data_IF_696911708520
#
_entry.id   IF_696911708520
#
_cell.length_a   1.000
_cell.length_b   1.000
_cell.length_c   1.000
_cell.angle_alpha   90.00
_cell.angle_beta   90.00
_cell.angle_gamma   90.00
#
_symmetry.space_group_name_H-M   'P 1'
#
loop_
_entity.id
_entity.type
_entity.pdbx_description
1 polymer ?
#
# COMPACT_ATOMS: atom_id res chain seq x y z
N UNK A 1 -19.03 -1.14 6.02
CA UNK A 1 -18.45 -0.10 6.09
C UNK A 1 -18.14 0.50 6.90
N UNK A 2 -19.04 0.48 7.96
CA UNK A 2 -18.10 1.00 9.56
C UNK A 2 -16.81 0.59 9.88
N UNK A 3 -16.34 -0.80 9.00
CA UNK A 3 -14.70 -1.15 9.12
C UNK A 3 -13.83 -0.57 7.82
N UNK A 4 -14.26 -0.02 7.58
CA UNK A 4 -13.44 0.96 6.52
C UNK A 4 -12.93 2.33 7.38
N UNK A 5 -13.96 2.82 8.03
CA UNK A 5 -13.74 4.26 8.54
C UNK A 5 -12.40 3.62 10.19
N UNK A 6 -12.67 2.75 10.76
CA UNK A 6 -11.93 1.98 12.04
C UNK A 6 -10.65 1.98 11.25
N UNK A 7 -10.64 1.03 10.40
CA UNK A 7 -9.58 0.84 9.64
C UNK A 7 -8.35 1.93 8.68
N UNK A 8 -9.01 2.76 8.17
CA UNK A 8 -8.41 4.11 7.85
C UNK A 8 -7.85 4.89 8.62
N UNK A 9 -8.63 4.95 10.12
CA UNK A 9 -7.86 5.99 11.14
C UNK A 9 -7.06 4.47 12.17
N UNK A 10 -7.23 3.52 12.01
CA UNK A 10 -5.67 3.21 12.25
C UNK A 10 -4.49 2.47 11.57
N UNK A 11 -4.90 3.04 10.26
CA UNK A 11 -3.71 2.89 9.48
C UNK A 11 -3.02 4.28 9.67
N UNK A 12 -3.76 5.40 10.01
CA UNK A 12 -3.09 6.82 9.88
C UNK A 12 -2.39 6.80 11.12
N UNK A 13 -2.87 6.10 12.47
CA UNK A 13 -1.90 6.16 13.48
C UNK A 13 -0.86 5.40 13.24
N UNK A 14 -1.15 3.95 12.66
CA UNK A 14 0.23 3.12 12.43
C UNK A 14 1.50 3.74 11.39
N UNK A 15 0.84 4.24 10.51
CA UNK A 15 1.54 5.62 9.82
C UNK A 15 2.56 6.83 10.50
N UNK A 16 1.31 7.50 11.30
CA UNK A 16 1.73 8.65 12.34
C UNK A 16 2.95 7.85 13.48
N UNK A 17 2.72 6.83 13.45
CA UNK A 17 3.89 5.96 14.60
C UNK A 17 4.93 5.59 13.53
N UNK A 18 5.47 5.35 12.42
CA UNK A 18 6.03 4.47 11.30
C UNK A 18 6.93 5.78 10.80
N UNK A 19 6.44 7.16 10.88
CA UNK A 19 6.84 8.28 10.45
C UNK A 19 7.36 8.94 11.16
N UNK A 20 7.15 8.54 12.89
CA UNK A 20 7.72 9.40 13.61
C UNK A 20 6.76 10.78 14.09
N UNK A 21 5.75 11.07 13.42
CA UNK A 21 4.90 11.96 13.59
C UNK A 21 4.54 11.76 15.55
N UNK A 22 4.05 10.57 15.40
CA UNK A 22 3.94 10.12 16.53
C UNK A 22 5.46 9.57 17.00
N UNK A 23 5.58 9.77 18.39
CA UNK A 23 6.99 9.16 18.97
C UNK A 23 6.40 7.81 19.29
N UNK A 24 7.33 6.45 18.40
CA UNK A 24 7.08 5.16 18.81
C UNK A 24 7.79 4.86 20.32
N UNK A 25 7.17 3.63 21.07
CA UNK A 25 7.41 3.28 22.23
C UNK A 25 9.02 2.73 21.88
N UNK A 26 10.19 2.95 22.44
CA UNK A 26 11.18 1.93 22.64
C UNK A 26 11.14 0.75 22.37
N UNK A 27 10.08 0.31 22.90
CA UNK A 27 9.59 -1.28 22.81
C UNK A 27 9.21 -2.20 21.77
N UNK A 28 8.39 -0.89 20.66
CA UNK A 28 7.95 -0.93 19.41
C UNK A 28 9.13 -1.05 18.19
N UNK A 29 8.65 -2.79 18.11
CA UNK A 29 9.47 -3.07 16.27
C UNK A 29 9.07 -2.80 15.11
N UNK A 30 9.71 -2.22 14.24
CA UNK A 30 9.31 -2.04 13.14
C UNK A 30 9.83 -3.33 11.82
N UNK A 31 9.18 -4.04 11.29
CA UNK A 31 9.79 -5.31 10.67
C UNK A 31 9.74 -5.06 9.20
N UNK A 32 10.04 -4.60 8.36
CA UNK A 32 10.13 -4.21 6.32
C UNK A 32 9.98 -5.86 6.07
N UNK A 33 8.47 -5.73 5.02
CA UNK A 33 8.22 -7.17 4.64
C UNK A 33 8.63 -7.10 3.12
N UNK A 34 9.29 -8.07 2.50
CA UNK A 34 9.50 -7.50 1.30
C UNK A 34 9.30 -8.93 0.58
N UNK A 35 9.33 -8.77 -0.86
CA UNK A 35 9.11 -10.35 -1.52
C UNK A 35 8.08 -9.71 -2.85
N UNK A 36 8.40 -10.62 -4.23
CA UNK A 36 7.77 -10.44 -4.99
C UNK A 36 6.14 -10.76 -5.21
N UNK A 37 5.35 -9.89 -5.71
CA UNK A 37 4.08 -10.15 -5.73
C UNK A 37 3.67 -11.75 -5.66
N UNK A 38 2.78 -11.85 -5.41
CA UNK A 38 2.23 -13.48 -5.11
C UNK A 38 2.89 -14.53 -4.49
N UNK A 39 4.44 -13.76 -3.38
CA UNK A 39 4.84 -14.62 -2.60
C UNK A 39 4.47 -14.76 -1.52
N UNK A 40 3.31 -14.57 -1.26
CA UNK A 40 2.48 -14.65 0.22
C UNK A 40 2.78 -13.56 0.98
N UNK A 41 3.17 -12.55 0.78
CA UNK A 41 3.38 -11.52 1.74
C UNK A 41 2.21 -11.31 2.77
N UNK A 42 0.79 -10.80 1.74
CA UNK A 42 -0.73 -10.21 2.37
C UNK A 42 -0.92 -11.57 3.57
N UNK A 43 -0.84 -12.94 3.36
CA UNK A 43 -1.10 -13.84 3.46
C UNK A 43 -0.50 -14.37 4.86
N UNK A 44 0.85 -13.98 4.69
CA UNK A 44 1.72 -13.79 6.34
C UNK A 44 1.60 -12.77 7.15
N UNK A 45 1.22 -11.37 6.96
CA UNK A 45 0.83 -10.87 7.46
C UNK A 45 -0.58 -10.66 8.16
N UNK A 46 -1.90 -11.58 7.73
CA UNK A 46 -3.14 -11.92 8.17
C UNK A 46 -2.59 -12.97 9.19
N UNK A 47 -1.65 -13.62 9.16
CA UNK A 47 -1.46 -14.58 9.98
C UNK A 47 -1.07 -14.28 11.01
N UNK A 48 -0.24 -13.51 11.22
CA UNK A 48 0.53 -12.60 12.17
C UNK A 48 -0.73 -11.38 12.73
N UNK A 49 -1.59 -10.83 12.33
CA UNK A 49 -1.86 -10.19 13.06
C UNK A 49 -3.90 -10.37 13.42
N UNK A 50 -3.99 -11.43 12.62
CA UNK A 50 -5.41 -11.89 12.62
C UNK A 50 -6.45 -11.10 11.80
N UNK A 51 -5.70 -9.98 11.06
CA UNK A 51 -6.82 -9.52 10.25
C UNK A 51 -6.90 -9.84 9.27
N UNK A 52 -7.94 -9.06 8.14
CA UNK A 52 -8.22 -9.88 6.99
C UNK A 52 -7.64 -8.78 6.29
N UNK A 53 -6.32 -8.77 5.55
CA UNK A 53 -5.54 -8.21 4.82
C UNK A 53 -6.18 -8.01 3.65
N UNK A 54 -6.81 -7.56 3.25
CA UNK A 54 -7.59 -7.20 1.70
C UNK A 54 -6.41 -6.68 0.97
N UNK A 55 -5.72 -7.39 -0.25
CA UNK A 55 -5.05 -6.59 -1.13
C UNK A 55 -5.82 -5.81 -1.99
N UNK A 56 -5.69 -4.38 -1.54
CA UNK A 56 -6.90 -3.40 -2.73
C UNK A 56 -8.06 -3.36 -1.97
N UNK A 57 -8.43 -1.69 -2.26
CA UNK A 57 -9.50 -0.56 -2.08
C UNK A 57 -10.05 -0.29 -0.44
N UNK A 58 -9.20 0.07 0.04
CA UNK A 58 -9.84 1.05 1.20
C UNK A 58 -9.66 2.08 1.09
N UNK A 59 -10.03 3.06 1.83
CA UNK A 59 -9.73 4.53 1.24
C UNK A 59 -8.60 5.32 1.26
N UNK A 60 -7.74 4.47 2.18
CA UNK A 60 -5.87 4.49 1.90
C UNK A 60 -5.27 3.99 0.63
N UNK A 61 -6.12 2.70 -0.05
CA UNK A 61 -5.42 2.14 -0.59
C UNK A 61 -5.15 2.60 -2.55
N UNK A 62 -5.89 3.64 -2.84
CA UNK A 62 -5.66 4.02 -4.14
C UNK A 62 -4.17 5.23 -4.27
N UNK A 63 -3.39 4.90 -4.17
CA UNK A 63 -2.55 5.79 -3.83
C UNK A 63 -0.84 5.39 -3.58
N UNK A 64 -0.26 4.78 -4.26
CA UNK A 64 1.32 4.52 -3.93
C UNK A 64 1.67 4.17 -2.36
N UNK A 65 0.97 3.29 -1.54
CA UNK A 65 1.61 3.46 -0.31
C UNK A 65 1.88 1.75 -0.08
N UNK A 66 2.92 1.88 0.88
CA UNK A 66 3.29 0.82 2.03
C UNK A 66 1.85 0.42 2.90
N UNK A 67 1.68 -0.54 3.13
CA UNK A 67 0.54 -0.49 4.22
C UNK A 67 1.18 -1.05 5.47
N UNK A 68 0.44 -0.46 6.90
CA UNK A 68 1.07 -1.27 7.98
C UNK A 68 0.05 -1.94 8.80
N UNK A 69 0.53 -2.86 9.56
CA UNK A 69 -0.11 -4.25 10.45
C UNK A 69 0.59 -3.76 11.92
N UNK A 70 -0.27 -3.66 12.86
CA UNK A 70 0.22 -3.82 14.42
C UNK A 70 -0.18 -4.89 15.13
N UNK A 71 0.45 -5.53 15.69
CA UNK A 71 0.01 -6.61 16.61
C UNK A 71 1.22 -6.91 17.84
N UNK A 72 0.31 -7.74 18.76
CA UNK A 72 1.50 -7.64 20.07
C UNK A 72 1.74 -9.19 20.16
N UNK A 73 3.51 -9.53 19.79
CA UNK A 73 4.16 -10.55 19.92
C UNK A 73 5.50 -10.32 20.99
N UNK A 74 5.31 -11.38 21.90
CA UNK A 74 6.57 -11.86 22.67
C UNK A 74 6.66 -10.38 24.01
N UNK A 75 5.78 -10.16 24.16
CA UNK A 75 5.92 -8.68 24.93
C UNK A 75 6.67 -7.62 24.13
N UNK A 76 6.19 -7.09 23.08
CA UNK A 76 6.42 -6.44 21.84
C UNK A 76 5.09 -6.21 21.21
N UNK A 77 5.39 -4.49 20.78
CA UNK A 77 4.18 -4.55 20.26
C UNK A 77 5.21 -4.11 18.45
N UNK A 78 4.46 -5.18 17.47
CA UNK A 78 5.14 -5.65 16.39
C UNK A 78 4.41 -4.57 15.08
N UNK A 79 4.75 -3.94 14.45
CA UNK A 79 4.69 -3.19 12.88
C UNK A 79 5.57 -3.97 11.84
N UNK A 80 4.66 -4.30 10.89
CA UNK A 80 4.75 -5.47 9.82
C UNK A 80 4.34 -4.15 8.77
N UNK A 81 5.75 -3.56 8.48
CA UNK A 81 5.57 -2.34 6.90
C UNK A 81 5.34 -3.67 5.87
N UNK A 82 3.94 -3.56 4.90
CA UNK A 82 3.93 -4.34 3.78
C UNK A 82 4.14 -3.40 2.77
N UNK A 83 5.26 -4.09 2.00
CA UNK A 83 5.91 -3.03 0.67
C UNK A 83 5.28 -3.95 -1.13
N UNK A 84 4.50 -2.99 -1.40
CA UNK A 84 4.21 -3.41 -2.87
C UNK A 84 5.26 -4.54 -3.43
N UNK A 85 4.88 -5.06 -3.64
CA UNK A 85 5.69 -6.68 -4.61
C UNK A 85 6.17 -6.40 -6.12
N UNK A 86 7.77 -6.38 -5.97
CA UNK A 86 7.99 -5.93 -6.92
C UNK A 86 8.21 -7.25 -7.86
N UNK A 87 7.74 -7.02 -9.50
CA UNK A 87 7.41 -7.42 -10.82
C UNK A 87 6.03 -7.32 -10.42
N UNK A 88 5.10 -6.20 -10.32
CA UNK A 88 4.02 -6.32 -10.64
C UNK A 88 3.50 -5.65 -11.75
N UNK A 89 2.79 -6.45 -12.87
CA UNK A 89 2.18 -5.92 -13.89
C UNK A 89 1.71 -4.13 -13.79
N UNK A 90 1.06 -3.74 -12.81
CA UNK A 90 0.40 -3.09 -12.85
C UNK A 90 1.16 -1.43 -12.58
N UNK A 91 2.66 -1.66 -12.00
CA UNK A 91 3.48 -0.70 -11.47
C UNK A 91 5.04 -1.54 -11.98
N UNK A 92 5.49 0.07 -12.24
CA UNK A 92 7.49 -0.15 -12.38
C UNK A 92 8.22 -0.37 -11.10
N UNK A 93 8.94 -1.43 -11.63
CA UNK A 93 9.61 -1.52 -10.11
C UNK A 93 10.53 0.15 -9.50
N UNK A 94 11.16 1.09 -10.98
CA UNK A 94 11.31 2.20 -10.06
C UNK A 94 10.20 2.80 -9.30
N UNK A 95 8.70 2.86 -9.51
CA UNK A 95 7.92 3.39 -8.84
C UNK A 95 7.96 3.12 -7.30
N UNK A 96 8.06 1.11 -7.28
CA UNK A 96 8.30 0.59 -5.92
C UNK A 96 9.23 1.14 -5.34
N UNK A 97 10.41 1.48 -6.14
CA UNK A 97 11.75 2.14 -5.02
C UNK A 97 11.46 3.44 -4.55
N UNK A 98 10.73 4.02 -5.52
CA UNK A 98 10.55 5.69 -5.39
C UNK A 98 9.79 5.58 -3.90
N UNK A 99 8.45 5.05 -4.11
CA UNK A 99 7.79 4.66 -2.89
C UNK A 99 8.47 4.21 -1.47
N UNK A 100 9.28 3.29 -1.64
CA UNK A 100 9.93 2.54 -0.61
C UNK A 100 10.96 3.90 -0.12
N UNK A 101 11.76 4.82 -0.99
CA UNK A 101 12.82 5.74 -0.92
C UNK A 101 11.97 6.72 -0.24
N UNK A 102 10.40 7.08 -0.37
CA UNK A 102 9.55 8.07 0.42
C UNK A 102 9.32 8.08 1.89
N UNK A 103 8.83 6.54 2.28
CA UNK A 103 8.66 6.62 3.34
C UNK A 103 9.79 6.00 4.48
N UNK A 104 10.76 5.24 4.03
CA UNK A 104 11.66 4.95 4.55
C UNK A 104 12.38 6.21 5.10
N UNK A 105 12.66 6.74 3.86
CA UNK A 105 13.70 8.06 4.45
C UNK A 105 13.14 8.59 4.99
N UNK A 106 11.83 9.30 5.08
CA UNK A 106 10.57 10.08 6.13
C UNK A 106 11.10 9.26 7.15
N UNK A 107 10.46 8.08 7.82
CA UNK A 107 10.75 7.48 8.95
C UNK A 107 12.49 7.67 9.65
N UNK A 108 13.05 7.33 8.32
CA UNK A 108 14.52 7.46 8.81
C UNK A 108 15.03 9.05 9.56
N UNK A 109 14.76 9.96 8.66
CA UNK A 109 14.59 11.16 8.89
C UNK A 109 14.40 11.63 10.37
N UNK A 110 12.87 11.12 11.01
CA UNK A 110 12.55 11.59 11.81
C UNK A 110 12.82 10.57 13.17
N UNK A 111 13.71 10.19 13.24
CA UNK A 111 14.73 9.13 13.70
C UNK A 111 13.62 7.24 14.29
N UNK A 112 13.23 7.02 13.41
CA UNK A 112 12.31 5.91 13.36
C UNK A 112 13.24 4.86 12.35
N UNK A 113 13.53 3.71 12.98
CA UNK A 113 14.57 2.84 12.62
C UNK A 113 13.88 1.67 12.28
N UNK A 114 13.74 0.55 11.39
CA UNK A 114 13.51 -0.60 10.87
C UNK A 114 14.50 -1.55 11.87
N UNK A 115 13.70 -2.28 12.43
CA UNK A 115 14.85 -3.35 13.36
C UNK A 115 15.06 -5.06 12.69
N UNK A 116 14.45 -4.75 11.61
CA UNK A 116 14.47 -5.95 11.01
C UNK A 116 13.46 -6.15 9.54
N UNK A 117 14.44 -7.24 8.58
CA UNK A 117 13.39 -7.54 7.09
C UNK A 117 12.68 -8.79 7.46
N UNK A 118 12.07 -9.00 6.85
CA UNK A 118 11.60 -10.21 6.20
C UNK A 118 10.70 -10.13 4.84
N UNK A 119 11.79 -11.42 3.98
CA UNK A 119 11.75 -11.69 3.01
C UNK A 119 11.12 -12.71 2.51
N UNK A 120 10.05 -12.66 1.81
CA UNK A 120 9.35 -14.00 1.59
C UNK A 120 9.70 -14.49 -0.15
N UNK A 121 9.67 -15.86 -0.54
CA UNK A 121 9.88 -16.00 -1.55
C UNK A 121 9.47 -16.99 -1.48
N UNK A 122 8.45 -17.56 -2.10
CA UNK A 122 7.75 -18.93 -3.22
C UNK A 122 8.61 -20.19 -3.35
N UNK A 123 8.75 -20.94 -2.91
CA UNK A 123 9.94 -21.99 -3.26
C UNK A 123 9.12 -23.08 -4.70
N UNK A 124 7.96 -22.79 -4.89
CA UNK A 124 7.51 -23.61 -6.13
C UNK A 124 7.81 -22.78 -7.46
N UNK A 125 8.14 -21.82 -7.68
CA UNK A 125 8.51 -21.35 -8.45
C UNK A 125 10.10 -21.68 -9.20
N UNK A 126 9.46 -22.53 -10.37
CA UNK A 126 10.19 -23.48 -11.06
C UNK A 126 11.39 -22.80 -11.68
N UNK A 127 11.35 -21.52 -11.98
CA UNK A 127 12.43 -20.76 -12.17
C UNK A 127 13.00 -19.66 -11.51
N UNK A 128 14.11 -19.72 -11.43
CA UNK A 128 14.70 -17.81 -11.14
C UNK A 128 14.73 -17.49 -12.57
N UNK A 129 13.76 -16.59 -12.35
CA UNK A 129 13.22 -15.54 -13.79
C UNK A 129 14.61 -14.54 -13.54
N UNK A 130 15.14 -13.91 -14.63
CA UNK A 130 15.75 -12.44 -14.86
C UNK A 130 15.34 -11.56 -13.29
N UNK A 131 13.65 -11.72 -13.20
CA UNK A 131 12.69 -10.71 -12.38
C UNK A 131 13.39 -11.00 -11.05
N UNK A 132 13.14 -12.31 -10.39
CA UNK A 132 13.67 -12.83 -8.98
C UNK A 132 15.24 -12.20 -9.09
N UNK A 133 16.08 -12.44 -9.67
CA UNK A 133 17.53 -12.23 -9.12
C UNK A 133 17.50 -10.61 -9.32
N UNK A 134 16.52 -9.87 -9.69
CA UNK A 134 16.94 -8.37 -10.27
C UNK A 134 16.47 -7.97 -8.78
N UNK A 135 15.43 -8.82 -8.54
CA UNK A 135 14.45 -8.07 -6.90
C UNK A 135 15.86 -8.49 -5.74
N UNK A 136 16.45 -9.70 -5.94
CA UNK A 136 16.78 -10.36 -5.19
C UNK A 136 18.30 -9.21 -5.18
N UNK A 137 18.95 -8.77 -6.33
CA UNK A 137 19.71 -7.80 -6.40
C UNK A 137 19.77 -6.27 -5.91
N UNK A 138 18.28 -5.66 -6.15
CA UNK A 138 17.85 -4.43 -5.90
C UNK A 138 17.69 -4.36 -4.21
N UNK A 139 17.33 -5.46 -3.55
CA UNK A 139 17.01 -5.72 -2.20
C UNK A 139 18.61 -5.74 -1.11
N UNK A 140 19.83 -6.24 -1.86
CA UNK A 140 20.92 -6.58 -1.56
C UNK A 140 21.33 -4.62 -1.70
N UNK A 141 20.88 -4.25 -2.53
CA UNK A 141 21.60 -2.76 -2.70
C UNK A 141 20.76 -1.77 -1.95
N UNK A 142 19.31 -1.95 -2.02
CA UNK A 142 18.75 -0.83 -0.79
C UNK A 142 18.91 -1.37 0.80
N UNK A 143 18.86 -2.94 1.24
CA UNK A 143 20.05 -2.98 2.71
C UNK A 143 21.20 -2.31 2.49
N UNK A 144 22.16 -3.32 1.69
CA UNK A 144 23.66 -2.84 1.84
C UNK A 144 24.11 -2.91 3.33
N UNK A 145 23.75 -4.36 3.90
CA UNK A 145 24.08 -4.61 5.18
C UNK A 145 26.33 -5.13 5.30
N UNK A 146 26.51 -4.89 5.80
CA UNK A 146 27.83 -6.01 6.13
C UNK A 146 27.31 -7.13 6.98
N UNK A 147 26.49 -6.85 7.71
CA UNK A 147 26.09 -8.22 8.49
C UNK A 147 23.99 -8.27 8.05
N UNK A 148 23.99 -9.38 8.19
CA UNK A 148 22.11 -9.53 7.64
C UNK A 148 21.54 -10.28 9.36
N UNK A 149 21.89 -10.13 10.18
CA UNK A 149 21.29 -10.59 11.22
C UNK A 149 19.83 -10.38 11.41
N UNK A 150 19.54 -9.29 11.36
CA UNK A 150 18.11 -8.95 11.15
C UNK A 150 17.35 -9.10 10.38
N UNK A 151 18.16 -9.85 9.32
CA UNK A 151 16.61 -10.42 8.09
C UNK A 151 16.67 -12.26 8.21
N UNK A 152 15.23 -12.32 8.28
CA UNK A 152 14.79 -13.45 7.73
C UNK A 152 14.21 -13.17 6.70
N UNK A 153 14.44 -14.51 5.71
CA UNK A 153 13.95 -15.25 4.87
C UNK A 153 13.42 -16.09 5.13
N UNK A 154 12.21 -16.39 4.60
CA UNK A 154 11.23 -17.36 4.62
C UNK A 154 10.60 -17.96 3.41
N UNK A 155 10.82 -18.72 3.19
CA UNK A 155 10.28 -19.81 1.87
C UNK A 155 8.80 -20.22 1.92
N UNK A 156 8.04 -20.13 1.16
CA UNK A 156 6.70 -19.95 1.00
C UNK A 156 5.92 -21.01 0.02
N UNK A 157 5.13 -21.19 0.21
CA UNK A 157 4.38 -22.10 -0.68
C UNK A 157 4.44 -23.89 -1.16
N UNK A 158 5.38 -24.65 -0.06
CA UNK A 158 5.82 -25.27 0.58
C UNK A 158 4.20 -26.12 -0.10
N UNK A 159 4.68 -27.56 -0.17
CA UNK A 159 3.43 -29.06 -0.33
C UNK A 159 4.76 -29.89 0.09
N UNK A 160 3.70 -31.32 0.68
CA UNK A 160 4.05 -32.41 1.31
C UNK A 160 4.75 -32.94 0.49
N UNK A 161 5.77 -33.25 0.72
CA UNK A 161 6.80 -33.93 0.02
C UNK A 161 7.36 -33.97 -1.45
N UNK A 162 7.89 -32.57 -2.06
CA UNK A 162 8.38 -32.36 -3.15
C UNK A 162 9.79 -32.10 -3.23
N UNK A 163 10.17 -33.81 -3.31
CA UNK A 163 11.69 -33.36 -3.45
C UNK A 163 12.60 -32.72 -4.32
N UNK A 164 11.63 -31.84 -5.23
CA UNK A 164 12.29 -30.74 -5.96
C UNK A 164 12.74 -29.78 -5.27
N UNK A 165 11.63 -29.04 -4.29
CA UNK A 165 11.71 -28.12 -3.66
C UNK A 165 13.23 -28.13 -2.25
N UNK A 166 13.24 -29.42 -1.84
CA UNK A 166 14.38 -29.32 -0.86
C UNK A 166 15.42 -28.97 -1.87
N UNK A 167 15.48 -29.75 -2.97
CA UNK A 167 16.99 -29.43 -3.87
C UNK A 167 16.58 -27.92 -4.40
N UNK A 168 15.56 -27.34 -4.42
CA UNK A 168 15.81 -25.84 -4.94
C UNK A 168 16.47 -25.09 -3.78
N UNK A 169 15.88 -25.15 -2.03
CA UNK A 169 16.01 -24.97 -1.05
C UNK A 169 17.65 -24.88 -1.40
N UNK A 170 18.47 -25.85 -1.35
CA UNK A 170 20.02 -26.16 -1.23
C UNK A 170 20.33 -25.49 -2.24
N UNK A 171 19.63 -25.28 -3.56
CA UNK A 171 20.34 -24.39 -4.65
C UNK A 171 20.22 -23.09 -4.40
N UNK A 172 19.45 -22.47 -3.85
CA UNK A 172 18.91 -21.21 -3.56
C UNK A 172 20.24 -20.55 -2.26
N UNK A 173 20.15 -21.84 -1.23
CA UNK A 173 20.94 -21.64 -0.19
C UNK A 173 22.92 -21.54 -0.93
N UNK A 174 23.03 -22.41 -1.85
CA UNK A 174 24.63 -22.46 -2.45
C UNK A 174 25.14 -21.24 -3.02
N UNK A 175 24.10 -20.65 -3.93
CA UNK A 175 24.57 -19.53 -5.15
C UNK A 175 24.83 -18.44 -4.20
N UNK A 176 25.91 -17.95 -4.30
CA UNK A 176 26.22 -16.90 -3.58
C UNK A 176 25.03 -15.62 -4.52
N UNK A 177 24.74 -15.50 -5.76
CA UNK A 177 23.72 -14.84 -6.77
C UNK A 177 22.37 -14.69 -6.14
N UNK A 178 21.85 -15.83 -4.65
CA UNK A 178 21.03 -15.92 -4.29
C UNK A 178 21.00 -15.69 -3.24
N UNK A 179 20.65 -16.60 -2.19
CA UNK A 179 20.47 -16.52 -0.44
C UNK A 179 21.74 -16.43 -0.05
N UNK A 180 22.81 -17.75 -0.51
CA UNK A 180 23.77 -18.17 -0.66
C UNK A 180 25.00 -16.74 0.50
N UNK A 181 25.01 -15.83 -0.33
CA UNK A 181 25.76 -14.54 0.42
C UNK A 181 25.32 -13.97 1.58
N UNK A 182 23.43 -14.27 1.68
CA UNK A 182 22.71 -13.26 2.88
C UNK A 182 23.42 -14.27 3.57
N UNK A 183 22.71 -16.04 3.76
CA UNK A 183 22.82 -16.54 4.84
C UNK A 183 24.85 -16.70 5.38
N UNK A 184 25.31 -16.62 4.54
CA UNK A 184 26.90 -16.61 4.92
C UNK A 184 26.97 -15.62 6.00
N UNK A 185 26.47 -14.86 5.76
CA UNK A 185 26.80 -13.45 6.43
C UNK A 185 25.65 -12.85 7.54
N UNK A 186 25.19 -14.26 8.13
CA UNK A 186 24.07 -14.16 8.83
C UNK A 186 22.64 -14.14 8.87
N UNK A 187 21.91 -14.21 7.37
CA UNK A 187 20.89 -14.10 7.34
C UNK A 187 20.17 -15.51 8.10
N UNK A 188 18.72 -15.74 8.22
CA UNK A 188 18.15 -16.87 8.92
C UNK A 188 16.92 -17.29 7.91
N UNK A 189 17.37 -18.49 7.23
CA UNK A 189 16.19 -19.44 6.78
C UNK A 189 14.96 -20.10 7.70
N UNK A 190 14.04 -19.83 7.22
CA UNK A 190 12.55 -20.25 7.69
C UNK A 190 12.02 -21.06 6.58
N UNK A 191 11.57 -21.85 6.52
CA UNK A 191 10.19 -22.68 5.66
C UNK A 191 8.97 -22.23 6.32
N UNK A 192 8.09 -21.51 5.87
CA UNK A 192 6.89 -21.19 6.16
C UNK A 192 5.68 -22.25 5.71
N UNK A 193 5.01 -22.41 6.41
CA UNK A 193 4.03 -23.69 6.36
C UNK A 193 4.71 -24.81 5.56
N UNK A 194 6.00 -25.32 6.15
CA UNK A 194 6.24 -26.13 5.59
C UNK A 194 5.41 -27.00 5.04
N UNK A 195 4.29 -27.83 5.79
CA UNK A 195 3.55 -28.93 5.06
C UNK A 195 2.27 -28.87 3.89
N UNK A 196 2.65 -27.65 3.85
CA UNK A 196 1.59 -26.76 2.57
C UNK A 196 0.02 -27.25 2.83
N UNK A 197 -0.29 -27.16 4.24
CA UNK A 197 -2.10 -27.60 4.69
C UNK A 197 -1.88 -26.53 4.31
N UNK A 198 -3.35 -26.36 4.48
CA UNK A 198 -4.43 -25.28 4.77
C UNK A 198 -5.05 -25.19 5.97
N UNK A 199 -4.34 -25.29 7.18
CA UNK A 199 -4.44 -25.44 8.30
C UNK A 199 -3.87 -23.94 9.10
N UNK A 200 -4.75 -23.07 9.26
CA UNK A 200 -4.80 -22.35 10.04
C UNK A 200 -3.88 -22.15 10.74
N UNK A 201 -4.40 -22.36 12.03
CA UNK A 201 -3.04 -22.54 13.45
C UNK A 201 -1.86 -22.88 12.94
N UNK A 202 -1.49 -24.28 12.46
CA UNK A 202 -0.19 -24.37 11.92
C UNK A 202 0.55 -23.05 10.87
N UNK A 203 -0.28 -22.33 9.85
CA UNK A 203 0.40 -21.13 9.22
C UNK A 203 0.47 -19.76 10.38
N UNK A 204 0.00 -19.72 11.43
CA UNK A 204 0.04 -18.57 12.52
C UNK A 204 1.17 -18.79 13.48
N UNK A 205 1.34 -20.19 13.44
CA UNK A 205 2.38 -20.41 14.85
C UNK A 205 3.62 -20.33 13.57
N UNK A 206 3.17 -20.40 12.47
CA UNK A 206 4.71 -20.37 11.47
C UNK A 206 5.22 -19.08 11.62
N UNK A 207 4.34 -18.15 11.17
CA UNK A 207 4.48 -16.95 11.24
C UNK A 207 5.04 -15.85 12.74
N UNK A 208 4.23 -16.37 13.34
CA UNK A 208 4.88 -15.81 14.67
C UNK A 208 5.97 -16.64 15.03
N UNK A 209 6.35 -18.10 14.52
CA UNK A 209 8.03 -18.30 15.20
C UNK A 209 9.17 -17.29 13.96
N UNK A 210 8.79 -17.20 13.32
CA UNK A 210 9.66 -15.97 12.14
C UNK A 210 9.72 -14.82 12.82
N UNK A 211 8.64 -14.25 13.23
CA UNK A 211 8.51 -12.71 14.03
C UNK A 211 9.35 -13.00 15.53
N UNK A 212 9.33 -13.92 16.23
CA UNK A 212 9.82 -14.03 17.32
C UNK A 212 11.23 -14.20 17.26
N UNK A 213 11.69 -14.62 16.09
CA UNK A 213 13.13 -14.74 15.78
C UNK A 213 13.42 -13.36 15.87
N UNK A 214 12.96 -12.36 14.62
CA UNK A 214 13.43 -11.12 14.56
C UNK A 214 13.46 -10.24 15.52
N UNK A 215 12.18 -10.24 16.50
CA UNK A 215 12.17 -9.28 17.77
C UNK A 215 13.76 -10.12 18.22
N UNK A 216 14.00 -11.36 19.07
CA UNK A 216 14.95 -11.76 19.43
C UNK A 216 16.38 -11.22 19.28
N UNK A 217 16.45 -11.03 17.61
CA UNK A 217 18.10 -10.39 16.95
C UNK A 217 17.88 -8.92 16.73
N UNK A 218 16.53 -8.59 17.08
CA UNK A 218 16.57 -6.81 17.01
C UNK A 218 16.55 -6.75 18.30
N UNK A 219 17.05 -7.35 19.35
CA UNK A 219 17.35 -6.98 21.09
C UNK A 219 18.70 -6.88 21.33
N UNK A 220 19.74 -8.21 20.00
CA UNK A 220 21.17 -8.61 19.72
C UNK A 220 21.77 -7.50 19.55
N UNK A 221 21.23 -7.34 17.75
CA UNK A 221 21.82 -6.66 17.79
C UNK A 221 21.17 -4.96 16.86
N UNK A 222 22.11 -4.19 16.86
CA UNK A 222 21.43 -2.78 17.07
C UNK A 222 21.09 -2.76 15.43
N UNK A 223 19.51 -2.12 15.25
CA UNK A 223 18.82 -1.85 13.55
C UNK A 223 20.07 -1.29 12.80
N UNK A 224 20.46 -1.78 12.13
CA UNK A 224 21.38 -1.70 10.73
C UNK A 224 20.51 -0.45 9.71
N UNK A 225 21.00 0.87 9.26
CA UNK A 225 20.61 1.58 8.35
C UNK A 225 20.40 1.03 7.05
N UNK A 226 19.46 1.27 6.47
CA UNK A 226 19.27 0.80 5.43
C UNK A 226 20.24 1.44 4.41
N UNK A 227 20.83 1.23 3.57
CA UNK A 227 21.90 2.06 2.06
C UNK A 227 20.75 2.95 2.08
N UNK A 228 19.75 2.45 1.20
CA UNK A 228 18.79 3.47 0.50
C UNK A 228 18.65 4.86 1.76
N UNK A 229 17.78 4.24 2.77
CA UNK A 229 17.94 5.87 3.53
C UNK A 229 18.88 6.22 3.99
N UNK A 230 20.43 5.63 3.67
CA UNK A 230 21.75 6.54 4.12
C UNK A 230 21.87 7.76 2.40
N UNK A 231 21.82 6.98 1.65
CA UNK A 231 21.47 7.35 0.10
C UNK A 231 20.93 8.60 0.06
N UNK A 232 19.62 8.51 0.66
CA UNK A 232 18.28 9.58 0.01
C UNK A 232 18.43 10.33 1.13
N UNK A 233 18.70 10.24 2.38
CA UNK A 233 19.14 11.58 3.60
C UNK A 233 20.03 11.66 3.78
N UNK A 234 21.07 10.95 4.35
CA UNK A 234 22.56 11.83 4.62
C UNK A 234 23.09 12.21 3.12
N UNK A 235 23.16 11.19 2.16
CA UNK A 235 23.78 11.80 1.15
C UNK A 235 22.99 12.80 0.08
N UNK A 236 21.47 12.83 0.40
CA UNK A 236 21.01 13.61 -0.83
C UNK A 236 20.93 13.14 -2.32
N UNK A 237 21.16 11.90 -2.30
CA UNK A 237 21.07 11.40 -3.82
C UNK A 237 19.74 11.47 -4.83
N UNK A 238 19.59 11.52 -5.60
CA UNK A 238 18.33 11.07 -6.30
C UNK A 238 18.48 9.79 -6.63
N UNK A 239 17.53 9.05 -7.09
CA UNK A 239 17.03 7.74 -6.95
C UNK A 239 17.48 7.26 -7.39
N UNK A 240 18.25 7.56 -8.74
CA UNK A 240 18.64 7.17 -9.94
C UNK A 240 20.57 6.58 -9.77
N UNK A 241 21.23 8.05 -8.56
CA UNK A 241 22.00 7.91 -7.77
C UNK A 241 22.66 6.44 -6.81
N UNK A 242 20.99 6.32 -6.26
CA UNK A 242 20.82 5.02 -5.80
C UNK A 242 21.64 3.81 -5.93
N UNK A 243 22.39 2.78 -5.29
CA UNK A 243 22.55 1.75 -5.73
C UNK A 243 21.17 1.08 -6.13
N UNK A 244 20.10 1.00 -5.43
CA UNK A 244 19.32 0.20 -5.99
C UNK A 244 18.82 0.95 -7.08
N UNK A 245 18.46 2.24 -7.01
CA UNK A 245 18.18 2.74 -8.66
C UNK A 245 19.16 2.74 -9.99
N UNK A 246 20.38 2.16 -9.48
CA UNK A 246 21.65 1.91 -10.58
C UNK A 246 21.41 0.60 -10.87
N UNK A 247 21.28 -0.59 -9.91
CA UNK A 247 20.82 -1.92 -10.54
C UNK A 247 19.11 -1.87 -11.50
N UNK A 248 18.40 -0.98 -11.19
CA UNK A 248 16.98 -0.73 -12.21
C UNK A 248 16.85 -0.16 -13.40
N UNK A 249 18.08 1.25 -13.04
CA UNK A 249 18.37 1.70 -14.66
C UNK A 249 19.35 1.22 -15.74
N UNK A 250 20.02 0.38 -15.17
CA UNK A 250 20.85 -0.09 -16.32
C UNK A 250 19.70 -1.13 -17.27
N UNK A 251 18.85 -1.87 -17.13
CA UNK A 251 17.79 -2.15 -17.56
C UNK A 251 17.15 -1.69 -18.54
N UNK A 252 16.60 -0.33 -18.02
CA UNK A 252 15.46 0.60 -18.21
C UNK A 252 15.87 1.49 -19.41
N UNK A 253 17.49 1.66 -19.56
CA UNK A 253 18.26 2.36 -20.88
C UNK A 253 18.20 0.95 -21.86
N UNK A 254 18.34 -0.38 -21.66
CA UNK A 254 18.94 -1.33 -22.81
C UNK A 254 17.34 -2.15 -23.26
N UNK A 255 16.30 -1.76 -22.23
CA UNK A 255 15.24 -1.96 -22.67
C UNK A 255 14.22 -0.42 -23.44
N UNK A 256 14.55 0.83 -23.26
CA UNK A 256 14.20 1.89 -24.17
C UNK A 256 15.20 1.95 -25.31
N UNK A 257 16.65 1.37 -25.70
CA UNK A 257 17.19 1.48 -26.70
C UNK A 257 16.41 0.51 -27.93
N UNK A 258 16.09 -0.50 -27.39
CA UNK A 258 15.36 -1.81 -27.88
C UNK A 258 14.07 -1.15 -28.61
N UNK A 259 13.55 -0.69 -27.59
CA UNK A 259 12.21 0.03 -28.28
C UNK A 259 11.83 0.81 -28.79
N UNK A 260 13.07 1.74 -29.38
CA UNK A 260 13.29 3.28 -29.62
C UNK A 260 13.54 2.72 -31.01
N UNK A 261 14.50 1.87 -31.50
CA UNK A 261 14.90 0.86 -32.51
C UNK A 261 13.80 0.16 -33.03
N UNK A 262 13.10 -0.66 -32.22
CA UNK A 262 11.98 -1.37 -32.88
C UNK A 262 10.83 -0.61 -33.61
N UNK A 263 10.55 0.70 -32.96
CA UNK A 263 9.88 1.99 -33.05
C UNK A 263 9.81 2.62 -34.88
N UNK A 264 11.31 2.51 -35.02
CA UNK A 264 11.98 3.17 -35.74
C UNK A 264 11.49 1.94 -37.29
N UNK A 265 12.62 0.53 -36.88
CA UNK A 265 11.68 -0.30 -37.96
C UNK A 265 9.99 -0.57 -38.75
N UNK A 266 9.26 -0.12 -37.28
CA UNK A 266 8.03 -0.11 -37.37
C UNK A 266 7.54 1.02 -38.10
N UNK A 267 7.72 2.04 -38.11
CA UNK A 267 7.74 3.39 -38.67
C UNK A 267 8.02 3.40 -40.23
N UNK A 268 9.05 2.22 -40.57
CA UNK A 268 9.64 2.18 -41.59
C UNK A 268 8.49 1.23 -42.49
N UNK A 269 9.02 0.23 -42.09
CA UNK A 269 7.76 -0.89 -42.46
C UNK A 269 6.17 -0.26 -43.21
N UNK A 270 5.75 0.61 -42.21
CA UNK A 270 4.42 1.21 -42.64
C UNK A 270 4.75 2.00 -43.30
N UNK A 271 6.10 2.92 -43.63
CA UNK A 271 6.31 3.94 -44.55
C UNK A 271 5.65 3.02 -46.03
N UNK A 272 6.97 1.80 -46.02
CA UNK A 272 6.72 0.78 -47.31
C UNK A 272 5.36 0.27 -47.56
N UNK A 273 4.75 0.01 -47.06
CA UNK A 273 3.37 -1.06 -46.91
C UNK A 273 2.30 0.46 -47.16
N UNK A 274 2.46 1.27 -47.40
CA UNK A 274 1.51 2.00 -47.84
C UNK A 274 0.80 1.79 -49.77
N UNK A 275 2.28 1.44 -50.11
CA UNK A 275 2.34 0.80 -51.56
C UNK A 275 1.64 -0.27 -51.97
N UNK A 276 1.56 -1.56 -50.94
CA UNK A 276 0.52 -2.39 -51.08
C UNK A 276 -0.77 -2.51 -49.60
N UNK A 277 -2.09 -2.57 -50.59
CA UNK A 277 -3.51 -2.52 -50.41
C UNK A 277 -3.74 -3.21 -49.18
N UNK A 278 -3.09 -4.21 -48.64
CA UNK A 278 -3.69 -4.70 -47.26
C UNK A 278 -3.88 -4.33 -45.88
N UNK A 279 -5.44 -3.71 -45.68
CA UNK A 279 -5.41 -2.99 -44.71
C UNK A 279 -5.36 -3.95 -43.46
N UNK A 280 -6.29 -5.17 -43.39
CA UNK A 280 -5.13 -6.02 -41.94
C UNK A 280 -3.87 -6.02 -41.58
N UNK A 281 -2.82 -6.07 -42.31
CA UNK A 281 -1.76 -5.68 -41.94
C UNK A 281 -1.40 -4.82 -41.56
N UNK A 282 -1.83 -3.24 -41.96
CA UNK A 282 -1.67 -2.12 -41.62
C UNK A 282 -2.27 -2.11 -40.16
N UNK A 283 -3.09 -2.32 -39.95
CA UNK A 283 -3.74 -2.33 -39.10
C UNK A 283 -3.14 -3.07 -37.03
N UNK A 284 -2.55 -4.30 -37.76
CA UNK A 284 -1.76 -4.95 -36.38
C UNK A 284 -0.51 -4.11 -36.52
N UNK A 285 0.18 -3.71 -37.25
CA UNK A 285 1.11 -2.85 -37.19
C UNK A 285 1.15 -1.62 -36.20
N UNK A 286 -0.15 -0.40 -36.87
CA UNK A 286 -0.40 0.55 -35.91
C UNK A 286 -0.85 -0.02 -34.45
N UNK A 287 -1.48 -1.31 -34.27
CA UNK A 287 -1.64 -1.80 -33.01
C UNK A 287 -0.52 -1.88 -32.18
N UNK A 288 0.30 -2.37 -32.91
CA UNK A 288 2.00 -2.76 -32.56
C UNK A 288 2.43 -1.47 -31.80
N UNK A 289 2.75 -0.41 -32.83
CA UNK A 289 3.21 0.69 -33.08
C UNK A 289 2.86 1.72 -31.53
N UNK A 290 1.04 1.43 -31.66
CA UNK A 290 0.40 2.43 -30.08
C UNK A 290 1.58 1.19 -28.73
N UNK A 291 1.52 0.47 -29.05
CA UNK A 291 1.58 -0.77 -27.88
C UNK A 291 3.43 -0.33 -27.07
N UNK A 292 4.06 0.08 -28.15
CA UNK A 292 5.41 0.59 -28.26
C UNK A 292 5.35 1.89 -27.82
N UNK A 293 4.64 2.95 -27.98
CA UNK A 293 4.30 4.46 -27.82
C UNK A 293 3.94 4.24 -26.92
N UNK A 294 3.06 3.24 -26.23
CA UNK A 294 3.06 2.96 -24.63
C UNK A 294 3.83 2.89 -23.55
N UNK A 295 4.76 1.76 -23.99
CA UNK A 295 5.83 1.34 -23.40
C UNK A 295 7.01 2.30 -23.41
N UNK A 296 7.00 3.15 -24.64
CA UNK A 296 8.43 4.49 -24.55
C UNK A 296 7.59 5.63 -23.77
N UNK A 297 6.16 5.51 -23.12
CA UNK A 297 5.93 6.90 -22.43
C UNK A 297 6.23 6.23 -20.68
N UNK A 298 6.19 5.48 -20.85
CA UNK A 298 6.01 4.37 -19.01
C UNK A 298 7.70 4.37 -19.15
N UNK A 299 8.47 4.50 -20.03
CA UNK A 299 10.27 4.09 -19.74
C UNK A 299 10.40 5.87 -19.70
N UNK A 300 10.23 6.50 -20.10
CA UNK A 300 10.07 8.26 -19.84
C UNK A 300 9.75 8.40 -18.33
N UNK A 301 8.61 8.21 -17.98
CA UNK A 301 7.96 8.34 -16.81
C UNK A 301 8.82 8.18 -15.97
N UNK A 302 9.75 6.31 -15.83
CA UNK A 302 10.21 5.86 -15.35
C UNK A 302 11.89 6.31 -14.89
N UNK A 303 12.14 6.95 -16.16
CA UNK A 303 13.31 8.09 -16.03
C UNK A 303 12.98 9.19 -15.47
N UNK A 304 12.53 9.61 -15.50
CA UNK A 304 11.92 11.23 -14.60
C UNK A 304 11.68 10.74 -13.11
N UNK A 305 11.47 9.28 -12.69
CA UNK A 305 11.44 9.15 -11.36
C UNK A 305 12.67 8.72 -10.77
N UNK A 306 13.02 8.21 -11.49
CA UNK A 306 14.72 7.91 -11.01
C UNK A 306 15.73 9.61 -11.05
N UNK A 307 15.06 10.85 -11.41
CA UNK A 307 15.65 11.64 -11.22
C UNK A 307 15.35 12.83 -10.14
N UNK A 308 14.59 12.12 -9.65
CA UNK A 308 13.68 12.76 -8.19
C UNK A 308 14.45 12.74 -7.03
N UNK A 309 14.72 13.80 -5.72
CA UNK A 309 15.28 13.96 -4.98
C UNK A 309 14.34 13.14 -4.20
N UNK A 310 14.55 13.37 -2.82
CA UNK A 310 13.87 13.03 -1.78
C UNK A 310 12.79 14.52 -1.44
N UNK A 311 12.58 15.34 -1.82
CA UNK A 311 12.17 16.80 -1.43
C UNK A 311 11.04 16.65 -2.79
N UNK A 312 11.46 16.22 -3.54
CA UNK A 312 10.41 16.15 -4.80
C UNK A 312 9.56 14.90 -4.70
N UNK A 313 10.13 13.92 -3.87
CA UNK A 313 8.85 12.76 -3.25
C UNK A 313 8.39 13.08 -2.18
N UNK A 314 8.15 13.71 -1.79
CA UNK A 314 7.49 14.41 -0.58
C UNK A 314 6.90 15.74 -1.50
N UNK A 315 7.07 16.55 -1.77
CA UNK A 315 6.27 17.57 -2.63
C UNK A 315 5.22 16.47 -3.58
N UNK A 316 5.55 15.63 -4.15
CA UNK A 316 4.43 14.59 -5.09
C UNK A 316 3.60 13.91 -4.18
N UNK A 317 4.02 13.39 -2.74
CA UNK A 317 3.20 12.68 -2.13
C UNK A 317 2.50 13.75 -1.32
N UNK A 318 2.58 14.97 -1.02
CA UNK A 318 1.80 16.01 -0.50
C UNK A 318 0.48 16.87 -1.63
N UNK A 319 1.16 16.89 -2.70
CA UNK A 319 0.10 17.21 -3.80
C UNK A 319 -0.64 16.06 -4.18
N UNK A 320 -0.31 14.82 -4.00
CA UNK A 320 -1.43 13.96 -4.26
C UNK A 320 -2.29 14.06 -2.87
N UNK A 321 -1.39 14.26 -2.05
CA UNK A 321 -2.94 14.13 -0.54
C UNK A 321 -3.73 14.97 -0.70
N UNK A 322 -3.10 16.09 -0.90
CA UNK A 322 -4.06 17.38 -1.16
C UNK A 322 -5.05 17.15 -2.30
N UNK A 323 -4.70 16.89 -3.52
CA UNK A 323 -6.24 16.71 -4.26
C UNK A 323 -6.88 15.59 -3.66
N UNK A 324 -6.64 14.27 -2.93
CA UNK A 324 -7.13 13.72 -2.81
C UNK A 324 -8.53 14.02 -1.76
N UNK A 325 -7.51 14.82 -0.63
CA UNK A 325 -8.50 15.42 0.45
C UNK A 325 -10.02 16.35 -0.26
N UNK A 326 -9.26 16.82 -1.05
CA UNK A 326 -10.82 17.88 -1.98
C UNK A 326 -11.22 17.03 -2.86
N UNK A 327 -11.08 15.62 -3.14
CA UNK A 327 -11.86 14.89 -3.63
C UNK A 327 -12.85 14.47 -2.38
N UNK A 328 -12.25 13.78 -1.44
CA UNK A 328 -13.42 13.06 -0.12
C UNK A 328 -14.24 14.31 0.55
N UNK A 329 -13.65 15.53 0.61
CA UNK A 329 -14.40 16.66 1.08
C UNK A 329 -16.00 17.15 0.54
N UNK A 330 -15.20 17.19 -1.22
CA UNK A 330 -16.60 17.16 -2.44
C UNK A 330 -17.77 16.58 -2.17
N UNK A 331 -17.32 15.01 -1.64
CA UNK A 331 -18.01 13.87 -2.01
C UNK A 331 -18.54 13.58 -0.53
N UNK A 332 -17.86 14.13 0.23
CA UNK A 332 -18.92 14.15 1.89
C UNK A 332 -19.57 15.14 1.83
N UNK A 333 -19.45 16.59 1.34
CA UNK A 333 -20.21 17.91 0.98
C UNK A 333 -21.94 17.38 0.27
N UNK A 334 -21.66 16.70 -1.38
CA UNK A 334 -22.66 15.88 -1.55
C UNK A 334 -23.38 15.05 -1.09
N UNK A 335 -22.84 14.09 -0.26
CA UNK A 335 -23.29 13.21 0.80
C UNK A 335 -24.60 14.02 1.50
N UNK A 336 -24.01 14.96 2.15
CA UNK A 336 -24.39 15.62 3.20
C UNK A 336 -25.23 16.67 2.68
N UNK A 337 -25.75 16.81 1.42
CA UNK A 337 -26.47 17.31 0.62
C UNK A 337 -27.80 16.54 0.36
N UNK A 338 -27.69 15.59 -0.43
CA UNK A 338 -28.41 14.60 -0.49
C UNK A 338 -29.58 13.98 0.50
N UNK A 339 -28.79 14.05 1.84
CA UNK A 339 -29.32 13.68 3.14
C UNK A 339 -29.93 14.90 3.57
N UNK A 340 -29.52 15.44 3.30
CA UNK A 340 -30.40 17.47 3.97
C UNK A 340 -31.75 17.16 3.18
N UNK A 341 -31.58 16.94 1.95
CA UNK A 341 -32.91 16.87 0.73
C UNK A 341 -34.14 15.84 1.54
N UNK A 342 -33.39 14.37 1.60
CA UNK A 342 -33.99 13.22 1.72
C UNK A 342 -35.27 14.42 3.09
N UNK A 343 -34.51 14.58 3.80
CA UNK A 343 -34.46 14.83 4.86
C UNK A 343 -35.73 15.66 5.37
N UNK A 344 -35.61 16.36 4.09
CA UNK A 344 -36.81 17.87 3.79
C UNK A 344 -37.94 17.29 3.61
N UNK A 345 -37.98 16.29 2.24
CA UNK A 345 -38.92 15.40 1.84
C UNK A 345 -39.41 14.73 2.54
N UNK A 346 -39.16 13.66 3.55
CA UNK A 346 -39.59 13.50 4.46
C UNK A 346 -40.54 13.77 5.52
N UNK A 347 -39.68 15.14 6.22
CA UNK A 347 -40.74 16.25 6.91
C UNK A 347 -41.94 16.92 5.98
N UNK A 348 -41.40 16.94 4.46
CA UNK A 348 -42.84 17.36 3.88
C UNK A 348 -43.72 16.70 3.95
N UNK A 349 -43.58 15.48 3.49
CA UNK A 349 -44.25 14.09 3.68
C UNK A 349 -45.27 14.01 4.76
N UNK A 350 -45.03 13.94 6.07
CA UNK A 350 -45.10 13.75 7.35
C UNK A 350 -45.92 14.93 7.34
N UNK A 351 -45.48 16.53 7.00
CA UNK A 351 -46.70 17.55 7.49
C UNK A 351 -47.75 16.93 6.17
N UNK A 352 -48.25 16.68 4.99
CA UNK A 352 -49.06 15.87 4.82
C UNK A 352 -49.77 15.37 4.93
N UNK A 353 -49.18 14.38 5.24
CA UNK A 353 -50.24 12.70 6.49
C UNK A 353 -50.73 13.49 7.52
N UNK A 354 -50.30 14.22 8.52
CA UNK A 354 -50.81 15.31 9.59
C UNK A 354 -51.91 15.44 8.96
N UNK A 355 -51.96 16.50 7.94
CA UNK A 355 -52.84 17.16 7.23
C UNK A 355 -54.30 16.22 7.09
N UNK A 356 -53.92 15.61 6.47
CA UNK A 356 -54.93 14.55 6.28
C UNK A 356 -55.51 13.56 7.35
N UNK A 357 -54.84 13.29 7.43
CA UNK A 357 -55.19 12.62 9.11
C UNK A 357 -55.62 13.39 10.12
N UNK A 358 -56.08 14.68 9.90
CA UNK A 358 -56.20 16.05 10.72
C UNK A 358 -57.72 15.92 10.08
N UNK A 359 -58.04 15.61 8.64
CA UNK A 359 -59.21 15.48 7.96
C UNK A 359 -60.38 14.29 8.60
N UNK A 360 -60.10 13.22 8.95
CA UNK A 360 -60.31 12.25 8.91
C UNK A 360 -61.30 11.93 10.08
N UNK A 361 -62.55 11.88 10.75
CA UNK A 361 -63.25 11.97 11.88
C UNK A 361 -62.97 10.49 12.80
N UNK A 362 -62.58 9.26 12.25
CA UNK A 362 -62.22 8.17 12.60
C UNK A 362 -60.74 8.06 12.65
N UNK A 363 -60.59 8.16 13.77
CA UNK A 363 -58.64 7.73 13.69
C UNK A 363 -58.63 6.05 14.07
N UNK A 364 -58.01 5.66 12.86
CA UNK A 364 -57.74 4.32 13.51
C UNK A 364 -56.16 4.15 14.58
N UNK A 365 -56.12 2.63 15.26
CA UNK A 365 -54.90 2.67 16.18
C UNK A 365 -53.74 2.51 15.30
N UNK A 366 -54.06 1.64 13.68
CA UNK A 366 -52.73 1.67 12.81
C UNK A 366 -52.31 2.86 12.35
N UNK A 367 -53.11 3.77 11.84
CA UNK A 367 -52.53 5.04 11.26
C UNK A 367 -51.50 5.80 12.34
N UNK A 368 -52.44 6.23 13.72
CA UNK A 368 -51.46 6.57 14.69
C UNK A 368 -49.80 5.64 14.67
N UNK A 369 -49.77 4.68 15.25
CA UNK A 369 -48.79 3.77 15.05
C UNK A 369 -47.72 3.91 13.69
N UNK A 370 -48.42 3.80 12.60
CA UNK A 370 -47.62 4.32 11.51
C UNK A 370 -46.88 6.19 11.61
N UNK A 371 -48.06 6.87 11.46
CA UNK A 371 -46.98 7.94 11.98
C UNK A 371 -46.19 8.65 13.04
N UNK A 372 -45.97 7.42 14.30
CA UNK A 372 -45.23 7.43 15.60
C UNK A 372 -43.87 6.62 14.67
N UNK A 373 -44.15 5.90 13.90
CA UNK A 373 -43.11 5.39 12.93
C UNK A 373 -41.89 6.50 12.53
N UNK A 374 -43.06 6.82 11.48
CA UNK A 374 -42.44 8.16 10.28
C UNK A 374 -41.41 8.94 11.32
N UNK A 375 -42.21 9.54 12.51
CA UNK A 375 -41.55 10.76 13.48
C UNK A 375 -39.99 9.97 13.45
N UNK A 376 -40.17 8.66 14.36
CA UNK A 376 -39.14 8.50 14.82
C UNK A 376 -38.00 8.29 13.85
N UNK A 377 -38.30 7.80 12.13
CA UNK A 377 -37.41 7.83 11.21
C UNK A 377 -36.81 9.58 11.15
N UNK A 378 -37.76 9.92 10.50
CA UNK A 378 -37.51 11.52 11.09
C UNK A 378 -36.15 11.96 11.74
N UNK A 379 -36.31 11.91 13.25
CA UNK A 379 -35.55 12.35 13.92
C UNK A 379 -34.54 11.50 13.99
N UNK A 380 -34.22 10.53 12.97
CA UNK A 380 -32.82 9.34 13.43
C UNK A 380 -32.33 10.42 12.10
N UNK A 381 -32.79 10.61 11.10
CA UNK A 381 -32.38 10.87 10.00
C UNK A 381 -31.78 12.62 10.64
N UNK A 382 -32.83 13.37 10.98
CA UNK A 382 -32.11 14.35 11.72
C UNK A 382 -31.25 14.10 12.55
N UNK A 383 -30.64 13.23 12.98
CA UNK A 383 -29.57 13.13 14.55
C UNK A 383 -28.92 13.06 13.45
N UNK A 384 -28.52 11.99 12.04
CA UNK A 384 -27.51 11.79 11.03
C UNK A 384 -27.03 12.98 10.40
N UNK A 385 -27.73 14.20 10.33
CA UNK A 385 -27.57 15.02 9.50
C UNK A 385 -26.55 16.30 10.17
N UNK A 386 -26.89 16.24 11.86
CA UNK A 386 -26.62 17.25 12.67
C UNK A 386 -25.14 16.48 12.92
N UNK A 387 -25.01 15.51 13.08
CA UNK A 387 -23.92 14.47 13.79
C UNK A 387 -22.63 15.21 12.64
N UNK A 388 -23.58 14.75 11.40
CA UNK A 388 -22.19 14.88 9.85
C UNK A 388 -22.20 16.45 9.93
N UNK A 389 -22.70 17.29 10.13
CA UNK A 389 -22.33 18.41 10.10
C UNK A 389 -21.62 18.91 11.45
N UNK A 390 -21.47 18.74 12.29
CA UNK A 390 -20.75 19.09 13.57
C UNK A 390 -19.79 18.47 13.04
N UNK A 391 -19.24 17.35 12.31
CA UNK A 391 -18.01 16.82 12.46
C UNK A 391 -17.00 17.43 10.62
N UNK A 392 -18.02 18.06 10.43
CA UNK A 392 -17.56 18.61 9.21
C UNK A 392 -16.77 20.19 9.85
N UNK A 393 -17.46 21.00 10.64
CA UNK A 393 -16.79 21.60 11.48
C UNK A 393 -15.95 21.69 12.02
N UNK A 394 -15.80 20.69 12.77
CA UNK A 394 -14.72 20.16 13.38
C UNK A 394 -13.58 20.24 12.58
N UNK A 395 -14.17 19.30 11.47
CA UNK A 395 -12.76 18.69 10.70
C UNK A 395 -11.96 19.92 9.63
N UNK A 396 -13.03 21.15 9.39
CA UNK A 396 -12.56 22.08 8.09
C UNK A 396 -12.08 23.45 9.69
N UNK A 397 -12.67 23.32 10.82
CA UNK A 397 -11.88 24.46 11.63
C UNK A 397 -10.27 23.58 12.28
N UNK A 398 -10.07 22.79 12.09
CA UNK A 398 -8.47 21.72 12.53
C UNK A 398 -7.97 21.96 11.11
N UNK A 399 -8.19 22.98 10.18
CA UNK A 399 -7.04 23.15 8.63
C UNK A 399 -5.47 23.48 9.12
N UNK A 400 -5.96 24.34 10.54
CA UNK A 400 -4.87 25.11 10.89
C UNK A 400 -4.18 23.90 11.38
N UNK A 401 -3.93 22.93 11.30
CA UNK A 401 -2.99 21.70 11.70
C UNK A 401 -1.91 21.52 10.60
N UNK A 402 -2.05 21.85 9.32
CA UNK A 402 -1.11 21.44 8.18
C UNK A 402 0.24 22.80 8.69
N UNK A 403 0.31 23.41 9.33
CA UNK A 403 1.28 24.53 8.94
C UNK A 403 2.42 24.24 10.38
N UNK A 404 2.49 22.84 10.92
CA UNK A 404 3.09 22.74 12.40
C UNK A 404 4.47 21.64 11.87
N UNK A 405 3.58 20.63 10.48
CA UNK A 405 4.76 19.70 10.79
C UNK A 405 6.21 19.61 9.68
N UNK A 406 6.97 19.77 9.91
CA UNK A 406 8.27 20.11 9.26
C UNK A 406 8.86 18.99 8.03
N UNK A 407 7.68 18.05 7.77
CA UNK A 407 8.15 17.05 7.01
C UNK A 407 6.54 16.73 6.10
N UNK A 408 6.76 16.75 5.06
CA UNK A 408 5.31 16.96 3.75
C UNK A 408 4.83 15.64 4.23
N UNK A 409 5.38 14.39 4.43
CA UNK A 409 4.42 13.38 5.00
C UNK A 409 3.87 13.65 6.10
N UNK A 410 4.03 14.18 7.39
CA UNK A 410 3.46 14.14 8.21
C UNK A 410 2.30 15.35 8.11
N UNK A 411 2.28 16.12 7.43
CA UNK A 411 1.05 16.84 6.72
C UNK A 411 -0.10 15.89 6.71
N UNK A 412 0.65 15.24 5.57
CA UNK A 412 -0.60 14.11 4.76
C UNK A 412 -1.15 13.28 5.47
N UNK A 413 -0.19 13.04 6.81
CA UNK A 413 -1.56 11.89 7.81
C UNK A 413 -2.24 12.79 8.63
N UNK A 414 -2.00 14.02 8.90
CA UNK A 414 -2.64 14.25 9.79
C UNK A 414 -3.95 15.02 8.86
N UNK A 415 -3.86 14.64 7.48
CA UNK A 415 -4.88 14.95 6.63
C UNK A 415 -6.01 13.87 6.45
N UNK A 416 -5.07 12.78 6.67
CA UNK A 416 -5.45 11.32 6.31
C UNK A 416 -6.64 11.19 7.59
N UNK A 417 -6.69 11.74 8.91
CA UNK A 417 -7.45 11.26 10.06
C UNK A 417 -8.63 12.15 9.79
N UNK A 418 -8.34 13.45 8.92
CA UNK A 418 -9.35 14.32 8.91
C UNK A 418 -10.26 13.68 7.80
N UNK A 419 -9.89 13.09 6.84
CA UNK A 419 -10.52 12.28 5.36
C UNK A 419 -11.10 10.84 6.01
N UNK A 420 -10.72 10.42 6.82
CA UNK A 420 -10.96 9.21 7.59
C UNK A 420 -12.57 9.28 8.39
N UNK A 421 -12.40 10.30 8.94
CA UNK A 421 -13.17 10.98 9.98
C UNK A 421 -14.88 11.62 8.80
N UNK A 422 -14.33 12.03 7.56
CA UNK A 422 -15.42 12.46 6.85
C UNK A 422 -16.11 11.34 6.15
N UNK A 423 -15.11 10.58 5.66
CA UNK A 423 -15.44 9.59 5.07
C UNK A 423 -16.57 8.58 5.48
N UNK A 424 -16.28 8.54 6.76
CA UNK A 424 -16.92 7.58 7.67
C UNK A 424 -18.42 7.98 8.70
N UNK A 425 -18.21 9.24 8.74
CA UNK A 425 -19.61 10.01 9.60
C UNK A 425 -20.63 9.88 8.75
N UNK A 426 -21.25 9.75 7.19
CA UNK A 426 -22.37 9.51 6.52
C UNK A 426 -22.57 8.16 5.73
N UNK A 427 -21.77 7.05 5.64
CA UNK A 427 -21.20 5.70 5.69
C UNK A 427 -21.70 4.99 6.66
N UNK A 428 -21.54 5.19 8.17
CA UNK A 428 -21.72 4.36 9.22
C UNK A 428 -23.34 4.47 9.93
N UNK A 429 -23.98 5.23 9.41
CA UNK A 429 -25.80 5.38 9.39
C UNK A 429 -26.49 5.01 8.66
N UNK A 430 -26.05 4.39 7.49
CA UNK A 430 -26.75 3.46 6.15
C UNK A 430 -26.68 1.63 6.76
N UNK A 431 -27.23 1.63 7.49
CA UNK A 431 -27.65 -0.03 7.48
C UNK A 431 -28.56 -0.50 9.10
#
# INVERSE_FOLDING_TARGET
>A
MDVDVRNAVNQTQRFASFTGVTKPKPTDKFFLVMGMTGSGKSTFIARCTGEDVTVGHGLYSCTSSIDLFDFQCDGHKVYLIDTPGFNDTSRSDIDTLSILATYLGASYANGVRIHGILMLHPISDNRISGSTMRNLDMMKAMCGFETYSNLAIATTMWSERSSTYEQREAQLLSDERFFGDLVARGARLFRHNEKGRPDYLAQVTSAQRIVTHLIHQSEKYAPAVLQLQHEVIDQQKVIGQTKAGIVLAGDLYKARQAHERELQNLKAKLAAEVDQRNAEHAAAIRELKADLEKQMKKAEQDKRALEKSMADLHNDEERAWRKRIKTLEKRFLEDLAAKEQELHDMEESLAEIRKDTARRIKRSQQVTLQLQRYEEDIEKVRGEVVEARELHQKVSGGRNLFNGAANGIASGIAAGVISAALGGGLLCTVM
#
